data_IF_111917217738
#
_entry.id   IF_111917217738
#
_cell.length_a   1.000
_cell.length_b   1.000
_cell.length_c   1.000
_cell.angle_alpha   90.00
_cell.angle_beta   90.00
_cell.angle_gamma   90.00
#
_symmetry.space_group_name_H-M   'P 1'
#
loop_
_entity.id
_entity.type
_entity.pdbx_description
1 polymer ?
#
# COMPACT_ATOMS: atom_id res chain seq x y z
N UNK A 1 19.20 -20.12 -6.99
CA UNK A 1 18.65 -19.02 -7.08
C UNK A 1 18.91 -18.16 -5.64
N UNK A 2 19.61 -16.57 -6.21
CA UNK A 2 20.35 -15.99 -4.99
C UNK A 2 18.91 -15.62 -4.33
N UNK A 3 19.40 -15.29 -2.87
CA UNK A 3 18.22 -14.29 -1.97
C UNK A 3 17.66 -13.53 -2.58
N UNK A 4 18.17 -12.81 -3.04
CA UNK A 4 17.62 -11.59 -4.00
C UNK A 4 17.26 -11.83 -4.83
N UNK A 5 16.99 -12.91 -5.62
CA UNK A 5 16.22 -12.93 -6.66
C UNK A 5 14.76 -13.04 -6.00
N UNK A 6 14.78 -13.96 -5.40
CA UNK A 6 13.22 -14.52 -4.00
C UNK A 6 13.26 -12.66 -3.53
N UNK A 7 13.38 -11.99 -3.61
CA UNK A 7 12.75 -10.52 -2.68
C UNK A 7 12.43 -10.09 -3.85
N UNK A 8 12.59 -9.63 -4.93
CA UNK A 8 12.82 -9.45 -6.32
C UNK A 8 11.20 -9.33 -6.51
N UNK A 9 11.19 -11.15 -6.57
CA UNK A 9 10.22 -11.93 -7.75
C UNK A 9 8.65 -11.50 -6.68
N UNK A 10 8.62 -11.04 -5.35
CA UNK A 10 7.99 -11.58 -4.29
C UNK A 10 7.25 -9.66 -4.43
N UNK A 11 8.44 -8.84 -3.99
CA UNK A 11 8.28 -7.86 -4.18
C UNK A 11 7.20 -7.06 -5.23
N UNK A 12 7.54 -7.97 -6.97
CA UNK A 12 7.03 -7.21 -8.03
C UNK A 12 5.59 -7.58 -7.51
N UNK A 13 5.15 -9.17 -7.46
CA UNK A 13 4.01 -9.84 -6.95
C UNK A 13 3.34 -8.77 -5.95
N UNK A 14 3.46 -8.47 -4.75
CA UNK A 14 3.29 -7.86 -3.61
C UNK A 14 2.54 -6.21 -4.67
N UNK A 15 3.45 -5.86 -5.42
CA UNK A 15 3.19 -4.29 -5.95
C UNK A 15 1.62 -4.58 -6.89
N UNK A 16 1.52 -5.99 -7.86
CA UNK A 16 1.24 -6.37 -8.59
C UNK A 16 -0.61 -6.18 -8.26
N UNK A 17 -0.32 -6.82 -7.08
CA UNK A 17 -1.63 -7.24 -6.12
C UNK A 17 -2.10 -6.49 -5.47
N UNK A 18 -1.38 -5.47 -5.16
CA UNK A 18 -2.01 -4.04 -4.46
C UNK A 18 -2.17 -3.18 -6.08
N UNK A 19 -1.92 -2.95 -6.82
CA UNK A 19 -2.51 -2.21 -7.94
C UNK A 19 -3.86 -3.20 -7.95
N UNK A 20 -4.18 -4.45 -8.25
CA UNK A 20 -5.17 -5.10 -8.48
C UNK A 20 -6.59 -5.10 -7.84
N UNK A 21 -5.67 -5.12 -6.01
CA UNK A 21 -7.26 -4.48 -5.32
C UNK A 21 -7.42 -3.22 -5.55
N UNK A 22 -7.26 -1.97 -5.83
CA UNK A 22 -7.48 -0.91 -5.88
C UNK A 22 -8.21 -0.71 -7.76
N UNK A 23 -8.08 -1.15 -8.36
CA UNK A 23 -8.14 -1.14 -9.56
C UNK A 23 -9.88 -2.16 -10.03
N UNK A 24 -10.47 -3.11 -8.76
CA UNK A 24 -10.61 -4.15 -9.62
C UNK A 24 -12.34 -3.27 -8.91
N UNK A 25 -13.38 -3.21 -9.63
CA UNK A 25 -14.70 -2.58 -9.37
C UNK A 25 -15.34 -3.30 -8.34
N UNK A 26 -15.13 -4.93 -8.78
CA UNK A 26 -16.36 -4.94 -7.24
C UNK A 26 -15.26 -5.43 -5.80
N UNK A 27 -15.92 -4.81 -4.71
CA UNK A 27 -15.20 -4.87 -3.15
C UNK A 27 -15.24 -6.21 -3.00
N UNK A 28 -15.56 -7.28 -3.04
CA UNK A 28 -15.59 -8.64 -2.55
C UNK A 28 -14.11 -9.44 -3.17
N UNK A 29 -13.89 -8.75 -4.52
CA UNK A 29 -12.66 -9.56 -5.68
C UNK A 29 -11.44 -8.68 -5.02
N UNK A 30 -11.94 -7.32 -4.57
CA UNK A 30 -10.93 -6.39 -4.09
C UNK A 30 -9.91 -6.88 -3.03
N UNK A 31 -11.16 -7.01 -2.22
CA UNK A 31 -10.30 -7.49 -0.49
C UNK A 31 -9.82 -9.45 -0.66
N UNK A 32 -10.59 -10.00 -1.74
CA UNK A 32 -9.70 -11.10 -2.06
C UNK A 32 -8.16 -11.13 -2.33
N UNK A 33 -7.62 -9.54 -3.24
CA UNK A 33 -6.84 -9.59 -3.47
C UNK A 33 -6.06 -8.78 -2.34
N UNK A 34 -6.31 -8.41 -1.63
CA UNK A 34 -5.90 -7.80 -0.10
C UNK A 34 -5.37 -8.74 0.85
N UNK A 35 -6.25 -9.94 0.71
CA UNK A 35 -5.76 -11.20 1.70
C UNK A 35 -4.61 -11.44 0.77
N UNK A 36 -3.98 -11.90 -0.64
CA UNK A 36 -3.18 -12.31 -1.41
C UNK A 36 -1.83 -11.26 -0.96
N UNK A 37 -2.47 -9.84 -1.09
CA UNK A 37 -1.16 -8.76 -0.73
C UNK A 37 -0.48 -9.24 0.53
N UNK A 38 -1.33 -9.69 1.35
CA UNK A 38 -0.82 -9.61 2.68
C UNK A 38 -0.40 -10.90 3.18
N UNK A 39 -0.45 -11.74 2.37
CA UNK A 39 0.47 -13.18 2.23
C UNK A 39 1.40 -12.97 1.78
N UNK A 40 1.81 -12.07 0.46
CA UNK A 40 2.93 -12.18 0.24
C UNK A 40 3.80 -10.84 0.84
N UNK A 41 3.40 -10.12 1.41
CA UNK A 41 3.76 -9.71 2.71
C UNK A 41 4.39 -10.29 4.12
N UNK A 42 3.70 -10.91 4.20
CA UNK A 42 4.26 -12.36 5.20
C UNK A 42 5.32 -13.09 4.49
N UNK A 43 5.07 -13.61 3.31
CA UNK A 43 6.33 -13.78 2.66
C UNK A 43 7.78 -12.93 2.60
N UNK A 44 7.77 -12.18 2.51
CA UNK A 44 8.64 -11.00 2.40
C UNK A 44 9.03 -10.31 3.51
N UNK A 45 8.60 -10.62 4.55
CA UNK A 45 8.80 -10.70 6.10
C UNK A 45 10.12 -11.90 6.25
N UNK A 46 8.98 -13.08 6.23
CA UNK A 46 10.10 -14.23 6.41
C UNK A 46 11.60 -14.14 5.53
N UNK A 47 11.62 -13.54 3.94
CA UNK A 47 12.63 -13.64 3.29
C UNK A 47 14.03 -12.51 4.18
N UNK A 48 13.32 -11.72 4.67
CA UNK A 48 14.13 -10.72 5.02
C UNK A 48 14.71 -11.45 6.77
N UNK A 49 14.69 -12.77 7.04
CA UNK A 49 14.54 -13.19 8.18
C UNK A 49 14.45 -12.26 9.72
N UNK A 50 12.95 -11.94 9.24
CA UNK A 50 11.67 -11.34 10.50
C UNK A 50 10.32 -12.24 10.53
N UNK A 51 10.85 -14.12 11.19
CA UNK A 51 9.89 -14.75 11.25
C UNK A 51 8.79 -14.55 11.85
N UNK A 52 9.13 -13.69 13.43
CA UNK A 52 8.25 -13.59 14.72
C UNK A 52 7.18 -12.73 14.09
N UNK A 53 8.01 -11.66 13.25
CA UNK A 53 6.58 -10.49 12.80
C UNK A 53 6.08 -11.10 11.82
N UNK A 54 6.82 -11.78 10.73
CA UNK A 54 5.60 -12.84 10.11
C UNK A 54 4.84 -12.95 10.02
N UNK A 55 5.05 -14.14 11.55
CA UNK A 55 4.06 -14.86 12.12
C UNK A 55 2.69 -13.81 12.51
N UNK A 56 3.21 -13.16 13.08
CA UNK A 56 1.93 -12.34 14.20
C UNK A 56 1.59 -11.34 12.79
N UNK A 57 2.17 -10.85 11.58
CA UNK A 57 1.40 -11.01 10.49
C UNK A 57 0.32 -11.53 9.77
N UNK A 58 0.58 -12.65 9.71
CA UNK A 58 -0.56 -13.75 9.25
C UNK A 58 -1.69 -14.16 10.18
N UNK A 59 -1.70 -14.25 11.40
CA UNK A 59 -2.43 -14.55 12.64
C UNK A 59 -3.10 -13.11 12.70
N UNK A 60 -2.75 -11.86 12.74
CA UNK A 60 -3.47 -10.83 13.06
C UNK A 60 -3.87 -9.89 11.89
N UNK A 61 -3.10 -9.90 10.76
CA UNK A 61 -3.81 -8.81 9.73
C UNK A 61 -4.53 -9.80 8.63
N UNK A 62 -3.88 -10.97 8.43
CA UNK A 62 -4.38 -11.62 7.45
C UNK A 62 -5.62 -12.81 7.98
N UNK A 63 -6.06 -13.46 9.23
CA UNK A 63 -6.53 -14.15 9.80
C UNK A 63 -7.44 -13.28 10.67
N UNK A 64 -7.56 -12.08 11.06
CA UNK A 64 -8.17 -11.49 11.84
C UNK A 64 -8.70 -10.74 10.51
N UNK A 65 -8.22 -9.17 10.30
CA UNK A 65 -8.13 -8.11 9.94
C UNK A 65 -8.76 -8.52 8.48
N UNK A 66 -8.38 -9.04 8.03
CA UNK A 66 -8.38 -9.27 6.56
C UNK A 66 -10.00 -10.38 6.09
N UNK A 67 -10.14 -10.70 6.69
CA UNK A 67 -11.20 -11.88 6.97
C UNK A 67 -12.42 -11.30 7.68
N UNK A 68 -12.28 -10.46 8.70
CA UNK A 68 -13.38 -9.79 9.28
C UNK A 68 -13.81 -8.32 8.31
N UNK A 69 -12.33 -8.22 7.38
CA UNK A 69 -12.60 -7.13 6.75
C UNK A 69 -14.21 -7.78 5.06
N UNK A 70 -13.29 -8.93 4.60
CA UNK A 70 -14.05 -10.21 3.71
C UNK A 70 -15.69 -9.87 4.58
N UNK A 71 -15.87 -10.38 5.53
CA UNK A 71 -17.38 -10.63 5.89
C UNK A 71 -18.08 -9.48 6.04
N UNK A 72 -17.63 -8.28 6.70
CA UNK A 72 -18.15 -7.22 6.64
C UNK A 72 -18.32 -6.76 5.43
N UNK A 73 -17.38 -6.84 4.18
CA UNK A 73 -18.01 -5.80 2.90
C UNK A 73 -19.07 -6.85 2.20
N UNK A 74 -18.99 -8.63 2.43
CA UNK A 74 -19.78 -9.19 1.70
C UNK A 74 -21.26 -8.64 2.14
N UNK A 75 -21.43 -8.50 3.50
CA UNK A 75 -22.69 -8.01 4.14
C UNK A 75 -23.12 -7.09 3.86
N UNK A 76 -22.16 -5.78 3.58
CA UNK A 76 -22.51 -4.27 2.75
C UNK A 76 -22.83 -4.66 1.11
N UNK A 77 -22.50 -5.70 0.53
CA UNK A 77 -22.08 -5.54 -0.85
C UNK A 77 -23.48 -5.33 -1.28
N UNK A 78 -23.91 -4.70 -2.07
CA UNK A 78 -25.42 -3.97 -2.50
C UNK A 78 -25.11 -4.46 -4.38
N UNK A 79 -26.10 -5.57 -4.73
CA UNK A 79 -25.67 -5.96 -5.97
C UNK A 79 -25.56 -4.66 -6.84
N UNK A 80 -24.92 -5.28 -7.99
CA UNK A 80 -24.27 -4.07 -8.88
C UNK A 80 -25.63 -3.87 -9.62
N UNK A 81 -25.55 -2.38 -9.52
CA UNK A 81 -26.74 -1.56 -10.76
C UNK A 81 -26.30 -1.19 -11.53
N UNK A 82 -26.04 -1.51 -12.67
CA UNK A 82 -25.34 -1.04 -13.90
C UNK A 82 -25.15 0.85 -13.94
N UNK A 83 -24.17 1.28 -13.15
CA UNK A 83 -24.02 2.48 -13.53
C UNK A 83 -22.70 2.64 -14.10
N UNK A 84 -23.27 3.15 -15.64
CA UNK A 84 -22.33 3.49 -16.50
C UNK A 84 -21.61 4.44 -15.86
N UNK A 85 -20.91 4.19 -15.24
CA UNK A 85 -19.65 5.21 -14.72
C UNK A 85 -18.38 5.23 -15.74
N UNK A 86 -18.16 6.45 -16.33
CA UNK A 86 -17.19 6.67 -17.21
C UNK A 86 -15.81 6.73 -16.37
N UNK A 87 -15.06 5.56 -16.45
CA UNK A 87 -13.99 5.16 -15.53
C UNK A 87 -12.70 5.63 -16.35
N UNK A 88 -12.87 7.35 -16.98
CA UNK A 88 -11.58 8.11 -17.37
C UNK A 88 -11.19 9.32 -16.45
N UNK A 89 -11.78 8.97 -15.46
CA UNK A 89 -11.04 10.52 -14.43
C UNK A 89 -10.29 10.04 -13.27
N UNK A 90 -9.87 8.65 -12.67
CA UNK A 90 -9.05 8.42 -11.65
C UNK A 90 -7.86 8.56 -12.21
N UNK A 91 -7.40 8.20 -13.31
CA UNK A 91 -5.75 8.38 -13.66
C UNK A 91 -5.60 9.96 -13.22
N UNK A 92 -5.82 11.02 -13.73
CA UNK A 92 -5.18 12.09 -13.75
C UNK A 92 -5.00 12.75 -12.25
N UNK A 93 -5.79 12.08 -11.30
CA UNK A 93 -5.86 12.21 -9.78
C UNK A 93 -4.62 11.79 -9.17
N UNK A 94 -3.89 10.39 -9.55
CA UNK A 94 -3.17 9.59 -9.05
C UNK A 94 -1.49 10.12 -9.38
N UNK A 95 -1.87 10.89 -11.02
CA UNK A 95 -0.88 11.17 -11.66
C UNK A 95 -0.45 12.34 -11.00
N UNK A 96 -1.95 13.30 -10.56
CA UNK A 96 -1.25 14.82 -9.75
C UNK A 96 -0.76 14.62 -8.28
N UNK A 97 -1.33 13.72 -7.76
CA UNK A 97 -0.53 13.04 -6.11
C UNK A 97 0.77 13.56 -6.20
N UNK A 98 1.04 12.56 -7.35
CA UNK A 98 2.47 12.10 -7.69
C UNK A 98 3.62 13.35 -7.93
N UNK A 99 3.00 13.82 -8.90
CA UNK A 99 3.52 15.44 -9.37
C UNK A 99 3.59 16.44 -7.76
N UNK A 100 2.84 16.44 -6.87
CA UNK A 100 2.80 17.24 -5.79
C UNK A 100 3.63 16.53 -4.90
N UNK A 101 3.82 15.09 -5.04
CA UNK A 101 4.96 15.23 -4.01
C UNK A 101 6.49 14.96 -4.20
N UNK A 102 6.70 14.53 -5.71
CA UNK A 102 7.89 15.03 -6.43
C UNK A 102 8.03 16.40 -6.48
N UNK A 103 7.25 17.60 -6.65
CA UNK A 103 7.33 18.76 -6.31
C UNK A 103 8.29 19.58 -4.56
N UNK A 104 7.48 18.96 -3.40
CA UNK A 104 7.21 18.97 -2.59
C UNK A 104 8.90 18.36 -2.02
N UNK A 105 9.24 17.42 -2.52
CA UNK A 105 10.59 16.86 -2.11
C UNK A 105 11.56 17.36 -3.00
N UNK A 106 11.41 17.98 -3.62
CA UNK A 106 12.40 18.78 -4.63
C UNK A 106 12.43 20.32 -4.12
N UNK A 107 11.72 20.80 -3.47
CA UNK A 107 11.38 22.52 -3.16
C UNK A 107 11.69 22.25 -1.40
N UNK A 108 12.75 21.21 -0.80
CA UNK A 108 12.76 20.70 0.27
C UNK A 108 14.21 21.69 0.65
N UNK A 109 14.73 22.66 0.53
CA UNK A 109 15.76 22.89 0.86
C UNK A 109 15.45 24.20 2.08
N UNK A 110 16.09 23.84 3.24
CA UNK A 110 16.44 25.22 4.52
C UNK A 110 15.21 25.61 4.78
N UNK A 111 14.63 24.50 5.81
CA UNK A 111 13.76 25.25 6.78
C UNK A 111 14.30 24.93 8.51
N UNK A 112 15.79 24.81 8.84
CA UNK A 112 16.29 24.53 9.81
C UNK A 112 17.52 24.42 9.69
N UNK A 113 17.99 25.70 9.19
CA UNK A 113 19.71 26.74 10.23
C UNK A 113 18.46 28.00 10.04
N UNK A 114 18.51 27.75 11.11
CA UNK A 114 18.20 29.49 12.10
C UNK A 114 19.32 30.01 12.81
N UNK A 115 19.71 31.12 12.36
CA UNK A 115 21.40 31.97 12.47
C UNK A 115 20.66 32.68 13.66
N UNK A 116 20.07 32.29 14.81
CA UNK A 116 19.51 32.90 16.02
C UNK A 116 21.03 32.96 17.20
N UNK A 117 22.39 31.90 16.81
CA UNK A 117 23.70 32.50 17.88
C UNK A 117 24.34 33.29 17.75
N UNK A 118 24.41 34.17 16.32
CA UNK A 118 24.91 35.18 16.44
C UNK A 118 25.23 36.54 16.69
N UNK A 119 24.59 36.79 17.74
CA UNK A 119 24.01 38.35 17.70
C UNK A 119 24.07 38.74 19.78
N UNK A 120 24.35 37.29 20.14
CA UNK A 120 24.92 37.26 21.54
C UNK A 120 26.56 37.26 21.79
N UNK A 121 27.68 37.63 21.23
CA UNK A 121 28.59 38.35 21.53
C UNK A 121 29.31 39.10 21.02
N UNK A 122 28.89 40.17 21.91
CA UNK A 122 29.78 41.47 21.70
C UNK A 122 30.01 42.17 23.13
#
# INVERSE_FOLDING_TARGET
>A
MNMNNFFIIFSLILVGTSLMVISTPNSVYSVFWLVIAFVNAAVMFISLGLDYIGLIFIIVYVGAIAILFLFVIMLIQQPNKTYSQDHSHFLPVGLSVIFLFYTLLTNSPKYIVNPVIESRTN
#
